data_IF_909188317678
#
_entry.id   IF_909188317678
#
_cell.length_a   1.000
_cell.length_b   1.000
_cell.length_c   1.000
_cell.angle_alpha   90.00
_cell.angle_beta   90.00
_cell.angle_gamma   90.00
#
_symmetry.space_group_name_H-M   'P 1'
#
loop_
_entity.id
_entity.type
_entity.pdbx_description
1 polymer ?
#
# COMPACT_ATOMS: atom_id res chain seq x y z
N UNK A 1 -10.38 21.54 15.08
CA UNK A 1 -8.87 21.42 15.17
C UNK A 1 -8.27 22.25 15.88
N UNK A 2 -8.55 23.80 15.82
CA UNK A 2 -7.60 24.62 16.19
C UNK A 2 -8.41 24.78 17.76
N UNK A 3 -9.64 25.10 18.01
CA UNK A 3 -10.45 25.67 19.31
C UNK A 3 -10.15 24.23 20.24
N UNK A 4 -10.76 23.40 19.70
CA UNK A 4 -10.57 22.07 20.47
C UNK A 4 -9.47 21.32 20.86
N UNK A 5 -8.15 21.18 20.12
CA UNK A 5 -7.30 20.77 20.12
C UNK A 5 -5.92 21.87 20.71
N UNK A 6 -5.99 23.10 19.88
CA UNK A 6 -4.96 23.84 20.00
C UNK A 6 -4.29 23.96 18.94
N UNK A 7 -4.34 23.22 17.70
CA UNK A 7 -3.40 22.58 16.62
C UNK A 7 -3.67 24.14 15.50
N UNK A 8 -2.04 24.41 15.58
CA UNK A 8 -1.60 25.36 14.61
C UNK A 8 -2.08 24.69 13.61
N UNK A 9 -2.68 25.93 12.14
CA UNK A 9 -1.85 25.60 11.22
C UNK A 9 -1.51 26.32 10.19
N UNK A 10 -0.14 25.69 9.66
CA UNK A 10 0.51 26.24 8.61
C UNK A 10 0.43 26.45 7.50
N UNK A 11 1.08 27.35 6.96
CA UNK A 11 0.63 27.53 5.60
C UNK A 11 1.67 27.12 4.37
N UNK A 12 2.87 26.58 4.42
CA UNK A 12 3.20 25.56 3.99
C UNK A 12 3.93 24.20 4.51
N UNK A 13 4.42 23.22 3.90
CA UNK A 13 4.80 21.99 4.46
C UNK A 13 6.47 22.31 5.26
N UNK A 14 7.26 23.19 4.31
CA UNK A 14 8.47 23.46 5.11
C UNK A 14 8.37 24.12 6.72
N UNK A 15 7.31 25.11 6.49
CA UNK A 15 7.12 25.81 7.53
C UNK A 15 6.18 25.07 8.81
N UNK A 16 5.44 23.83 8.81
CA UNK A 16 4.94 23.01 9.61
C UNK A 16 6.72 21.84 9.78
N UNK A 17 7.24 21.73 9.08
CA UNK A 17 8.22 21.10 9.13
C UNK A 17 9.41 21.23 10.20
N UNK A 18 9.20 22.48 10.44
CA UNK A 18 10.11 23.54 11.32
C UNK A 18 9.51 23.23 13.13
N UNK A 19 8.09 22.63 13.18
CA UNK A 19 7.53 22.98 14.34
C UNK A 19 6.81 21.74 14.96
N UNK A 20 7.20 20.61 14.14
CA UNK A 20 7.43 19.05 14.54
C UNK A 20 8.35 17.64 14.49
N UNK A 21 8.49 16.88 15.04
CA UNK A 21 9.35 15.93 14.96
C UNK A 21 9.21 15.11 14.23
N UNK A 22 7.53 14.69 13.50
CA UNK A 22 7.57 13.88 12.42
C UNK A 22 6.27 14.25 11.24
N UNK A 23 6.27 13.73 10.42
CA UNK A 23 4.96 14.20 9.62
C UNK A 23 3.98 12.76 8.98
N UNK A 24 2.42 13.13 9.07
CA UNK A 24 1.75 12.12 8.74
C UNK A 24 0.97 12.98 7.71
N UNK A 25 1.02 12.11 6.25
CA UNK A 25 1.01 12.59 4.96
C UNK A 25 -0.68 11.93 5.13
N UNK A 26 -1.41 12.90 5.17
CA UNK A 26 -2.66 12.73 4.89
C UNK A 26 -3.49 12.96 3.95
N UNK A 27 -3.25 13.78 2.76
CA UNK A 27 -3.61 13.83 1.31
C UNK A 27 -4.74 12.56 0.50
N UNK A 28 -5.85 13.23 0.45
CA UNK A 28 -6.61 11.90 -0.01
C UNK A 28 -6.09 11.30 -1.24
N UNK A 29 -5.81 12.01 -2.15
CA UNK A 29 -5.37 11.97 -3.47
C UNK A 29 -4.16 11.46 -3.28
N UNK A 30 -3.29 10.15 -3.58
CA UNK A 30 -2.06 10.39 -3.84
C UNK A 30 -0.91 10.59 -4.87
N UNK A 31 -1.17 11.62 -5.95
CA UNK A 31 -0.96 11.82 -7.05
C UNK A 31 0.22 13.09 -6.44
N UNK A 32 -0.30 13.81 -5.20
CA UNK A 32 0.34 15.00 -4.84
C UNK A 32 1.96 14.55 -3.87
N UNK A 33 2.13 13.16 -3.51
CA UNK A 33 2.68 12.67 -2.20
C UNK A 33 3.77 12.93 -3.24
N UNK A 34 4.39 12.46 -3.76
CA UNK A 34 6.35 13.12 -4.24
C UNK A 34 6.33 14.21 -3.66
N UNK A 35 5.83 15.16 -4.52
CA UNK A 35 6.20 16.91 -4.33
C UNK A 35 5.57 17.21 -3.03
N UNK A 36 4.85 16.84 -1.91
CA UNK A 36 4.83 17.33 -1.01
C UNK A 36 5.10 16.41 0.12
N UNK A 37 6.12 15.35 0.18
CA UNK A 37 7.00 14.33 0.68
C UNK A 37 8.19 15.38 0.88
N UNK A 38 9.05 15.72 -0.59
CA UNK A 38 10.15 16.21 -0.87
C UNK A 38 10.79 17.14 0.17
N UNK A 39 9.99 18.26 0.49
CA UNK A 39 10.57 19.17 1.81
C UNK A 39 10.09 18.39 3.43
N UNK A 40 9.42 17.72 3.25
CA UNK A 40 9.80 16.72 4.88
C UNK A 40 10.96 15.55 4.74
N UNK A 41 11.81 14.84 3.66
CA UNK A 41 12.78 14.31 3.88
C UNK A 41 13.82 15.46 3.59
N UNK A 42 13.65 16.70 2.74
CA UNK A 42 14.92 17.56 2.90
C UNK A 42 15.31 18.10 4.52
N UNK A 43 13.91 17.97 5.31
CA UNK A 43 13.57 17.98 6.78
C UNK A 43 14.20 17.18 7.74
N UNK A 44 14.28 16.39 7.49
CA UNK A 44 14.87 14.89 8.01
C UNK A 44 13.74 14.63 8.97
N UNK A 45 12.55 14.53 8.58
CA UNK A 45 11.49 14.09 9.58
C UNK A 45 10.81 13.20 8.57
N UNK A 46 10.92 11.85 9.93
CA UNK A 46 10.57 10.63 9.59
C UNK A 46 8.74 11.06 9.12
N UNK A 47 8.19 10.07 8.14
CA UNK A 47 6.98 10.13 8.00
C UNK A 47 6.15 8.90 7.08
N UNK A 48 5.11 9.11 7.78
CA UNK A 48 4.14 8.16 7.05
C UNK A 48 3.32 8.78 6.04
N UNK A 49 3.22 8.18 5.26
CA UNK A 49 2.16 8.43 4.20
C UNK A 49 1.44 7.77 4.37
N UNK A 50 -0.20 8.19 4.30
CA UNK A 50 -1.20 7.09 3.95
C UNK A 50 -1.58 7.05 3.24
N UNK A 51 -2.55 5.89 3.24
CA UNK A 51 -2.81 5.20 1.60
C UNK A 51 -3.66 6.12 0.56
N UNK A 52 -3.41 5.59 -0.70
CA UNK A 52 -2.08 5.07 -0.95
C UNK A 52 -0.91 5.90 -1.08
N UNK A 53 -0.18 5.33 -0.94
CA UNK A 53 1.02 5.89 -0.73
C UNK A 53 1.55 6.98 -2.22
N UNK A 54 1.21 6.91 -3.19
CA UNK A 54 1.24 7.66 -4.70
C UNK A 54 0.57 7.02 -5.33
N UNK A 55 0.27 8.27 -6.36
CA UNK A 55 -0.32 7.77 -7.42
C UNK A 55 -0.07 7.18 -8.72
N UNK A 56 1.28 6.59 -8.33
CA UNK A 56 1.86 5.40 -9.61
C UNK A 56 2.97 4.48 -8.99
N UNK A 57 3.55 3.32 -9.31
CA UNK A 57 4.36 3.27 -9.17
C UNK A 57 5.62 3.53 -9.12
N UNK A 58 5.63 4.25 -10.48
CA UNK A 58 7.37 5.40 -10.14
C UNK A 58 7.39 6.00 -9.44
N UNK A 59 6.39 6.63 -8.66
CA UNK A 59 6.41 7.63 -7.40
C UNK A 59 6.43 6.99 -6.18
N UNK A 60 5.93 5.83 -5.86
CA UNK A 60 6.22 4.94 -4.93
C UNK A 60 7.45 4.77 -4.71
N UNK A 61 8.36 4.14 -6.14
CA UNK A 61 9.75 3.70 -6.04
C UNK A 61 10.36 5.28 -5.78
N UNK A 62 10.26 6.25 -6.56
CA UNK A 62 10.83 8.04 -6.19
C UNK A 62 11.08 7.85 -4.69
N UNK A 63 10.05 7.84 -4.22
CA UNK A 63 9.58 8.39 -2.59
C UNK A 63 10.31 7.28 -1.86
N UNK A 64 10.40 6.09 -1.69
CA UNK A 64 11.37 5.53 -1.15
C UNK A 64 13.26 5.49 -1.48
N UNK A 65 13.26 5.41 -2.56
CA UNK A 65 14.80 6.03 -2.95
C UNK A 65 14.98 7.60 -2.61
N UNK A 66 14.51 8.62 -2.45
CA UNK A 66 14.55 9.53 -1.87
C UNK A 66 14.72 9.75 -0.51
N UNK A 67 13.68 8.99 -0.27
CA UNK A 67 13.68 8.90 1.89
C UNK A 67 14.78 7.98 1.88
N UNK A 68 15.80 7.29 1.66
CA UNK A 68 16.96 6.20 1.78
C UNK A 68 18.23 6.93 1.47
N UNK A 69 17.77 8.13 0.00
CA UNK A 69 19.45 9.03 0.14
C UNK A 69 19.16 10.07 1.23
N UNK A 70 18.10 10.34 1.97
CA UNK A 70 18.04 10.95 2.83
C UNK A 70 18.60 10.92 4.35
N UNK A 71 18.61 9.51 4.62
CA UNK A 71 18.16 8.66 5.49
C UNK A 71 17.31 9.08 6.42
N UNK A 72 15.97 9.14 5.80
CA UNK A 72 14.90 9.44 6.73
C UNK A 72 13.99 7.83 6.67
N UNK A 73 13.24 7.92 7.63
CA UNK A 73 12.41 6.85 7.94
C UNK A 73 11.29 7.47 7.43
N UNK A 74 10.65 6.24 6.13
CA UNK A 74 9.51 6.61 5.87
C UNK A 74 8.86 5.50 5.74
N UNK A 75 7.13 5.35 5.40
CA UNK A 75 6.69 3.89 5.39
C UNK A 75 4.90 4.64 4.96
N UNK A 76 4.62 3.33 4.33
CA UNK A 76 2.60 3.43 4.17
C UNK A 76 2.27 2.20 4.44
N UNK A 77 1.00 2.12 5.00
CA UNK A 77 0.43 0.78 5.19
C UNK A 77 -1.33 1.18 4.98
N UNK A 78 -2.21 0.24 4.80
CA UNK A 78 -3.67 0.37 5.24
C UNK A 78 -3.74 -0.36 6.01
N UNK A 79 -4.76 0.08 6.95
CA UNK A 79 -5.62 -0.44 8.57
C UNK A 79 -5.89 -2.04 8.06
N UNK A 80 -5.52 -2.33 6.92
CA UNK A 80 -6.65 -3.86 7.31
C UNK A 80 -5.58 -4.84 7.62
N UNK A 81 -4.43 -4.37 7.42
CA UNK A 81 -2.67 -5.53 8.10
C UNK A 81 -3.26 -5.56 9.47
N UNK A 82 -3.67 -4.38 10.19
CA UNK A 82 -3.43 -4.61 11.52
C UNK A 82 -5.36 -4.76 12.15
N UNK A 83 -6.07 -5.39 11.27
CA UNK A 83 -7.30 -5.42 12.14
C UNK A 83 -7.23 -6.92 12.95
N UNK A 84 -7.63 -6.92 13.85
CA UNK A 84 -7.77 -7.94 15.03
C UNK A 84 -8.22 -9.42 14.09
N UNK A 85 -9.29 -9.20 13.51
CA UNK A 85 -9.66 -10.79 12.50
C UNK A 85 -8.68 -11.06 11.43
N UNK A 86 -7.97 -10.26 10.84
CA UNK A 86 -7.21 -10.66 10.31
C UNK A 86 -5.58 -11.41 10.94
N UNK A 87 -5.12 -11.15 11.94
CA UNK A 87 -4.34 -11.35 12.89
C UNK A 87 -4.89 -12.92 13.77
N UNK A 88 -6.10 -12.44 13.88
CA UNK A 88 -6.98 -13.66 14.37
C UNK A 88 -6.68 -15.07 13.77
N UNK A 89 -7.14 -14.35 12.43
CA UNK A 89 -6.96 -15.80 11.10
C UNK A 89 -5.53 -16.09 10.75
N UNK A 90 -4.74 -15.19 10.88
CA UNK A 90 -2.81 -16.00 10.27
C UNK A 90 -2.69 -16.48 11.86
N UNK A 91 -2.93 -16.43 12.90
CA UNK A 91 -2.74 -17.51 14.53
C UNK A 91 -3.45 -18.37 14.26
N UNK A 92 -3.92 -18.96 12.94
CA UNK A 92 -4.41 -20.20 13.41
C UNK A 92 -3.92 -21.46 12.79
N UNK A 93 -3.80 -22.32 13.40
CA UNK A 93 -2.76 -23.48 12.77
C UNK A 93 -3.40 -23.95 11.57
N UNK A 94 -2.72 -23.10 9.93
CA UNK A 94 -3.37 -24.21 9.15
C UNK A 94 -2.36 -24.40 8.50
N UNK A 95 -0.71 -25.15 9.28
CA UNK A 95 0.33 -25.16 8.11
C UNK A 95 0.86 -24.58 7.38
N UNK A 96 1.30 -24.81 6.26
CA UNK A 96 1.74 -24.17 5.41
C UNK A 96 0.94 -23.52 4.67
N UNK A 97 1.04 -22.45 3.84
CA UNK A 97 0.27 -21.35 3.51
C UNK A 97 -0.32 -21.82 1.91
N UNK A 98 -1.02 -21.98 1.21
CA UNK A 98 -0.46 -22.69 -0.14
C UNK A 98 -1.30 -21.37 -0.82
N UNK A 99 -2.55 -21.11 -0.56
CA UNK A 99 -3.26 -19.59 -1.37
C UNK A 99 -3.58 -18.46 -0.70
N UNK A 100 -4.46 -17.56 -0.63
CA UNK A 100 -5.09 -16.87 -0.24
C UNK A 100 -6.17 -16.04 -0.95
N UNK A 101 -7.46 -15.91 -0.41
CA UNK A 101 -8.58 -14.72 -1.03
C UNK A 101 -8.79 -13.58 -0.39
N UNK A 102 -8.24 -12.84 -0.84
CA UNK A 102 -9.05 -11.25 -0.31
C UNK A 102 -9.90 -10.76 -0.94
N UNK A 103 -11.07 -10.19 -0.15
CA UNK A 103 -12.78 -9.65 -0.72
C UNK A 103 -11.89 -8.28 -0.23
N UNK A 104 -12.84 -7.55 -0.60
CA UNK A 104 -12.94 -6.09 -0.50
C UNK A 104 -13.29 -5.10 -1.48
N UNK A 105 -13.63 -3.40 -1.08
CA UNK A 105 -13.61 -2.67 -2.50
C UNK A 105 -12.83 -2.20 -2.79
N UNK A 106 -13.56 -2.38 -4.20
CA UNK A 106 -12.29 -1.49 -5.53
C UNK A 106 -13.24 -0.33 -6.40
N UNK A 107 -13.91 0.76 -5.40
CA UNK A 107 -14.56 1.73 -5.64
C UNK A 107 -13.54 2.34 -6.71
N UNK A 108 -13.82 3.25 -7.54
CA UNK A 108 -13.19 3.99 -9.08
C UNK A 108 -13.92 5.98 -8.64
N UNK A 109 -12.15 6.52 -9.07
CA UNK A 109 -12.61 7.91 -8.77
C UNK A 109 -12.06 8.45 -9.89
N UNK A 110 -12.93 9.16 -10.68
CA UNK A 110 -12.61 9.81 -12.32
C UNK A 110 -11.01 10.41 -12.21
N UNK A 111 -10.45 11.02 -11.31
CA UNK A 111 -9.06 11.55 -10.88
C UNK A 111 -8.01 10.74 -10.09
N UNK A 112 -8.25 9.10 -10.10
CA UNK A 112 -7.86 8.86 -8.91
C UNK A 112 -7.04 7.34 -9.79
N UNK A 113 -5.96 6.75 -9.17
CA UNK A 113 -5.37 5.41 -10.19
C UNK A 113 -6.18 4.45 -9.87
N UNK A 114 -6.86 3.56 -10.53
CA UNK A 114 -8.09 2.66 -10.37
C UNK A 114 -7.78 1.24 -9.05
N UNK A 115 -7.02 0.70 -9.53
CA UNK A 115 -7.14 0.00 -7.65
C UNK A 115 -6.84 0.38 -6.28
N UNK A 116 -5.45 1.53 -7.02
CA UNK A 116 -4.80 2.16 -5.86
C UNK A 116 -5.50 2.90 -4.89
N UNK A 117 -6.75 3.36 -5.74
CA UNK A 117 -7.76 4.38 -4.44
C UNK A 117 -8.65 3.55 -3.53
N UNK A 118 -9.51 2.82 -4.02
CA UNK A 118 -9.78 1.91 -2.80
C UNK A 118 -9.28 0.37 -2.60
N UNK A 119 -8.74 -0.28 -3.96
CA UNK A 119 -8.06 -1.81 -4.05
C UNK A 119 -7.38 -1.91 -3.19
N UNK A 120 -6.54 -1.30 -3.03
CA UNK A 120 -5.21 -1.04 -1.91
C UNK A 120 -5.41 -1.79 -0.95
N UNK A 121 -6.92 -1.48 -0.31
CA UNK A 121 -6.95 -1.92 0.88
C UNK A 121 -6.90 -3.82 0.91
N UNK A 122 -8.01 -4.22 0.44
CA UNK A 122 -7.99 -5.60 0.01
C UNK A 122 -6.80 -5.91 -0.38
N UNK A 123 -5.78 -5.17 -1.23
CA UNK A 123 -4.58 -5.88 -1.69
C UNK A 123 -3.31 -5.94 -0.34
N UNK A 124 -3.57 -4.76 0.32
CA UNK A 124 -3.08 -4.69 1.69
C UNK A 124 -2.78 -6.44 2.07
N UNK A 125 -4.14 -6.65 2.79
CA UNK A 125 -4.92 -8.39 3.36
C UNK A 125 -3.83 -8.65 2.51
N UNK A 126 -4.10 -8.78 1.05
CA UNK A 126 -3.20 -9.99 0.36
C UNK A 126 -1.42 -10.29 1.17
N UNK A 127 -1.45 -9.16 0.94
CA UNK A 127 0.06 -9.20 0.89
C UNK A 127 1.03 -9.67 2.44
N UNK A 128 -0.30 -9.14 3.36
CA UNK A 128 0.25 -9.13 4.70
C UNK A 128 -0.16 -10.53 4.80
N UNK A 129 -0.84 -11.92 4.27
CA UNK A 129 -0.64 -13.34 4.39
C UNK A 129 0.48 -13.81 3.26
N UNK A 130 0.82 -13.39 2.06
CA UNK A 130 1.34 -13.89 1.40
C UNK A 130 2.82 -13.17 0.89
N UNK A 131 3.10 -12.45 1.50
CA UNK A 131 4.48 -11.72 1.49
C UNK A 131 4.96 -11.10 -0.09
N UNK A 132 5.66 -10.38 -0.09
CA UNK A 132 5.96 -9.43 -1.33
C UNK A 132 6.90 -10.66 -2.85
N UNK A 133 6.78 -11.97 -2.74
CA UNK A 133 7.12 -12.52 -3.55
C UNK A 133 6.03 -12.88 -4.82
N UNK A 134 5.41 -12.35 -4.90
CA UNK A 134 4.64 -12.24 -6.42
C UNK A 134 5.21 -11.87 -7.62
N UNK A 135 4.71 -12.88 -8.62
CA UNK A 135 6.02 -13.67 -9.69
C UNK A 135 5.17 -12.74 -11.05
N UNK A 136 4.04 -13.29 -11.14
CA UNK A 136 3.06 -12.72 -12.01
C UNK A 136 1.63 -12.48 -11.65
N UNK A 137 0.79 -12.05 -12.22
CA UNK A 137 -0.50 -11.32 -12.10
C UNK A 137 -1.44 -11.37 -13.61
N UNK A 138 -2.68 -11.47 -13.10
CA UNK A 138 -3.64 -11.40 -14.48
C UNK A 138 -4.92 -10.72 -13.70
N UNK A 139 -5.68 -9.80 -14.98
CA UNK A 139 -6.72 -9.29 -13.92
C UNK A 139 -8.00 -9.36 -15.37
N UNK A 140 -9.17 -10.69 -14.58
CA UNK A 140 -10.33 -9.79 -15.19
C UNK A 140 -10.95 -8.81 -14.91
N UNK A 141 -11.68 -8.05 -15.40
CA UNK A 141 -12.58 -7.15 -15.21
C UNK A 141 -13.41 -6.85 -15.86
N UNK A 142 -14.39 -6.36 -15.12
CA UNK A 142 -16.26 -5.73 -15.31
C UNK A 142 -16.45 -4.53 -14.86
N UNK A 143 -17.65 -4.09 -15.08
CA UNK A 143 -17.82 -2.60 -14.49
C UNK A 143 -18.39 -2.67 -13.28
N UNK A 144 -18.44 -3.44 -12.69
CA UNK A 144 -18.83 -4.21 -11.28
C UNK A 144 -17.50 -4.52 -9.86
N UNK A 145 -17.05 -5.38 -10.70
CA UNK A 145 -16.07 -6.32 -10.16
C UNK A 145 -14.31 -6.25 -10.92
N UNK A 146 -13.61 -6.47 -10.04
CA UNK A 146 -12.29 -6.81 -10.73
C UNK A 146 -11.95 -8.24 -10.00
N UNK A 147 -11.44 -9.23 -10.52
CA UNK A 147 -10.66 -10.38 -10.11
C UNK A 147 -9.34 -10.47 -10.46
N UNK A 148 -8.58 -10.39 -10.13
CA UNK A 148 -6.73 -10.36 -9.83
C UNK A 148 -6.66 -11.55 -9.26
N UNK A 149 -5.94 -12.26 -10.21
CA UNK A 149 -4.83 -13.45 -10.05
C UNK A 149 -3.14 -13.18 -9.65
N UNK A 150 -3.16 -14.15 -8.84
CA UNK A 150 -1.39 -13.92 -8.80
C UNK A 150 -0.69 -15.09 -8.35
N UNK A 151 0.49 -15.26 -8.88
CA UNK A 151 1.29 -16.25 -8.33
C UNK A 151 2.75 -16.06 -7.94
N UNK A 152 2.85 -16.52 -6.62
CA UNK A 152 3.90 -16.10 -5.38
C UNK A 152 4.58 -17.38 -5.83
N UNK A 153 5.99 -17.41 -5.15
CA UNK A 153 7.27 -18.14 -5.13
C UNK A 153 6.67 -19.43 -4.67
N UNK A 154 7.22 -20.47 -4.81
CA UNK A 154 7.31 -21.82 -4.36
C UNK A 154 5.75 -22.18 -4.70
N UNK A 155 4.66 -21.61 -5.58
CA UNK A 155 3.50 -22.06 -6.18
C UNK A 155 2.51 -21.54 -5.69
N UNK A 156 2.97 -20.88 -4.55
CA UNK A 156 1.39 -19.93 -3.83
C UNK A 156 0.52 -19.51 -4.82
N UNK A 157 -0.40 -19.41 -4.77
CA UNK A 157 -1.58 -18.22 -5.26
C UNK A 157 -2.56 -17.13 -4.38
N UNK A 158 -2.71 -16.04 -5.18
CA UNK A 158 -3.45 -15.26 -4.29
C UNK A 158 -4.80 -14.29 -5.52
N UNK A 159 -5.67 -14.07 -4.81
CA UNK A 159 -6.85 -13.85 -5.39
C UNK A 159 -7.28 -12.91 -4.84
N UNK A 160 -7.35 -11.64 -5.40
CA UNK A 160 -8.04 -10.32 -5.23
C UNK A 160 -9.56 -9.82 -5.53
N UNK A 161 -10.72 -10.05 -4.95
CA UNK A 161 -11.70 -10.03 -5.46
C UNK A 161 -12.18 -8.72 -4.94
N UNK A 162 -12.04 -7.62 -6.03
CA UNK A 162 -12.66 -6.09 -6.05
C UNK A 162 -13.47 -6.27 -6.02
N UNK A 163 -15.21 -4.98 -5.23
CA UNK A 163 -16.54 -5.07 -5.29
C UNK A 163 -16.45 -3.88 -5.38
N UNK A 164 -17.48 -3.17 -6.50
CA UNK A 164 -17.40 -1.76 -7.06
C UNK A 164 -18.95 -1.49 -6.00
N UNK A 165 -20.31 -2.37 -6.14
CA UNK A 165 -21.26 -2.26 -6.14
C UNK A 165 -22.15 -3.26 -4.49
N UNK A 166 -23.35 -3.14 -4.06
CA UNK A 166 -23.99 -3.50 -3.17
C UNK A 166 -22.53 -3.59 -1.85
N UNK A 167 -22.81 -4.77 -0.82
CA UNK A 167 -21.62 -4.74 -0.04
C UNK A 167 -20.49 -5.50 -0.25
N UNK A 168 -18.91 -4.63 0.27
CA UNK A 168 -17.75 -4.81 -0.15
C UNK A 168 -17.22 -4.99 1.25
N UNK A 169 -17.59 -6.44 1.54
CA UNK A 169 -16.84 -7.27 3.18
C UNK A 169 -15.90 -7.07 2.74
N UNK A 170 -14.90 -6.90 4.06
CA UNK A 170 -13.43 -7.10 4.52
C UNK A 170 -13.10 -8.59 4.76
N UNK A 171 -12.74 -9.42 3.57
CA UNK A 171 -12.85 -10.54 3.90
C UNK A 171 -11.32 -11.24 3.46
N UNK A 172 -10.75 -12.02 4.75
CA UNK A 172 -9.44 -12.93 4.04
C UNK A 172 -9.86 -14.75 4.19
N UNK A 173 -9.80 -15.19 3.39
CA UNK A 173 -9.70 -16.42 3.37
C UNK A 173 -8.48 -16.86 3.04
N UNK A 174 -7.18 -17.69 3.90
CA UNK A 174 -6.45 -18.41 3.45
C UNK A 174 -6.06 -19.88 3.94
N UNK A 175 -5.55 -20.84 2.66
CA UNK A 175 -5.77 -22.48 2.70
C UNK A 175 -4.55 -22.27 3.00
N UNK A 176 -4.29 -23.79 3.45
CA UNK A 176 -3.04 -23.98 4.22
C UNK A 176 -2.95 -25.81 3.82
N UNK A 177 -2.06 -26.33 4.20
CA UNK A 177 -2.02 -27.81 4.18
C UNK A 177 -2.45 -28.70 5.29
N UNK A 178 -2.87 -27.71 5.82
CA UNK A 178 -3.79 -28.65 7.55
C UNK A 178 -5.18 -28.19 7.72
N UNK A 179 -5.45 -26.62 6.95
CA UNK A 179 -6.52 -26.38 7.48
C UNK A 179 -7.20 -24.87 6.27
N UNK A 180 -7.90 -24.36 6.62
CA UNK A 180 -8.46 -22.74 6.06
C UNK A 180 -8.84 -22.05 7.41
N UNK A 181 -7.91 -21.14 7.43
CA UNK A 181 -8.81 -19.78 8.28
C UNK A 181 -9.38 -18.84 7.57
N UNK A 182 -10.43 -17.86 8.27
CA UNK A 182 -11.52 -16.89 7.56
C UNK A 182 -11.30 -15.93 8.70
N UNK A 183 -10.96 -14.93 7.72
CA UNK A 183 -11.20 -13.50 8.77
C UNK A 183 -12.52 -13.14 9.16
N UNK A 184 -13.06 -12.88 10.36
CA UNK A 184 -14.28 -12.76 10.94
C UNK A 184 -14.35 -10.94 10.55
N UNK A 185 -15.53 -10.78 10.26
CA UNK A 185 -15.87 -9.16 10.17
C UNK A 185 -15.98 -8.19 11.27
N UNK A 186 -14.09 -7.87 11.31
CA UNK A 186 -13.84 -6.69 12.30
C UNK A 186 -12.58 -6.28 11.92
N UNK A 187 -12.63 -5.02 12.51
CA UNK A 187 -11.42 -4.20 12.27
C UNK A 187 -11.57 -2.31 12.67
N UNK A 188 -10.00 -2.12 13.27
CA UNK A 188 -10.00 -0.80 13.44
C UNK A 188 -8.88 -0.34 13.19
N UNK A 189 -9.07 1.28 12.95
CA UNK A 189 -7.98 1.97 12.19
C UNK A 189 -6.75 2.35 13.54
N UNK A 190 -7.21 2.44 14.76
CA UNK A 190 -6.69 2.61 16.15
C UNK A 190 -5.67 1.71 16.03
N UNK A 191 -5.25 0.45 15.64
CA UNK A 191 -4.14 -0.61 15.18
C UNK A 191 -3.25 0.23 14.43
N UNK A 192 -3.06 0.94 13.21
CA UNK A 192 -2.41 1.12 12.34
C UNK A 192 -1.58 2.15 12.99
N UNK A 193 -2.88 3.13 13.76
CA UNK A 193 -2.12 4.43 14.68
C UNK A 193 -1.22 4.31 15.99
N UNK A 194 -1.42 3.01 16.20
CA UNK A 194 -0.64 2.31 17.30
C UNK A 194 0.38 2.35 16.40
N UNK A 195 0.63 1.66 15.20
CA UNK A 195 2.25 1.21 14.63
C UNK A 195 3.10 2.54 14.25
N UNK A 196 2.26 3.93 13.83
CA UNK A 196 2.61 5.09 13.24
C UNK A 196 2.89 5.48 14.43
N UNK A 197 2.56 5.31 15.83
CA UNK A 197 3.29 6.08 17.21
C UNK A 197 4.49 5.30 17.24
N UNK A 198 4.74 3.86 16.92
CA UNK A 198 5.45 3.09 17.46
C UNK A 198 6.79 3.54 16.65
N UNK A 199 6.70 3.60 15.07
CA UNK A 199 7.04 3.90 14.24
C UNK A 199 7.77 5.37 14.40
N UNK A 200 7.76 6.06 14.77
CA UNK A 200 7.88 7.90 15.35
C UNK A 200 8.98 8.13 16.11
N UNK A 201 8.43 6.86 17.34
CA UNK A 201 9.45 6.38 18.59
C UNK A 201 10.52 5.52 17.86
N UNK A 202 10.89 4.97 17.10
CA UNK A 202 12.34 4.20 17.19
C UNK A 202 12.91 4.17 15.63
N UNK A 203 12.14 4.77 14.45
CA UNK A 203 12.40 4.80 13.42
C UNK A 203 12.71 3.76 12.66
N UNK A 204 11.92 2.84 13.26
CA UNK A 204 11.74 1.49 12.52
C UNK A 204 10.64 1.48 12.03
N UNK A 205 10.41 1.21 10.31
CA UNK A 205 9.43 1.17 9.73
C UNK A 205 8.47 -0.18 10.22
N UNK A 206 7.35 -0.67 10.27
CA UNK A 206 6.26 -2.23 10.79
C UNK A 206 6.00 -2.68 9.26
N UNK A 207 6.31 -2.07 8.30
CA UNK A 207 6.08 -2.34 6.68
C UNK A 207 7.95 -1.56 5.72
N UNK A 208 7.96 -3.15 5.35
CA UNK A 208 9.21 -2.80 4.11
C UNK A 208 9.04 -2.32 3.38
N UNK A 209 9.77 -1.15 2.62
CA UNK A 209 9.32 -0.41 1.21
C UNK A 209 9.47 -1.45 0.28
N UNK A 210 10.37 -2.66 0.36
CA UNK A 210 10.07 -3.70 -0.47
C UNK A 210 8.87 -4.33 -0.32
N UNK A 211 8.17 -4.45 0.57
CA UNK A 211 6.24 -4.97 0.78
C UNK A 211 5.68 -4.21 0.11
N UNK A 212 5.67 -2.58 0.50
CA UNK A 212 5.02 -1.80 -0.05
C UNK A 212 4.88 -1.47 -2.09
N UNK A 213 6.50 -1.55 -2.30
CA UNK A 213 6.69 -1.42 -4.02
C UNK A 213 6.22 -2.67 -4.40
N UNK A 214 6.33 -3.87 -3.64
CA UNK A 214 5.41 -5.30 -4.43
C UNK A 214 3.93 -5.14 -4.31
N UNK A 215 3.30 -4.69 -3.48
CA UNK A 215 1.96 -4.23 -3.16
C UNK A 215 1.37 -3.54 -4.43
N UNK A 216 2.30 -2.18 -4.43
CA UNK A 216 2.11 -1.21 -5.53
C UNK A 216 1.95 -1.85 -7.03
N UNK A 217 3.04 -2.94 -7.44
CA UNK A 217 3.73 -3.64 -8.47
C UNK A 217 2.41 -4.35 -9.12
N UNK A 218 2.01 -5.00 -7.84
CA UNK A 218 0.81 -6.12 -8.02
C UNK A 218 -0.39 -5.34 -8.55
N UNK A 219 -0.58 -3.64 -7.75
CA UNK A 219 -2.20 -3.23 -8.84
C UNK A 219 -1.66 -2.62 -10.22
N UNK A 220 -0.30 -2.38 -10.43
CA UNK A 220 -0.08 -1.61 -11.94
C UNK A 220 -0.36 -2.94 -12.79
N UNK A 221 0.55 -4.18 -12.19
CA UNK A 221 0.33 -5.21 -13.01
C UNK A 221 -0.55 -5.93 -13.73
N UNK A 222 -1.54 -5.69 -12.61
CA UNK A 222 -3.24 -5.78 -12.71
C UNK A 222 -3.97 -4.74 -13.97
N UNK A 223 -3.63 -3.56 -13.78
CA UNK A 223 -4.21 -2.44 -14.95
C UNK A 223 -3.23 -2.85 -16.08
N UNK A 224 -1.90 -3.02 -16.49
CA UNK A 224 -1.45 -3.38 -17.61
C UNK A 224 -2.09 -4.76 -17.97
N UNK A 225 -2.34 -5.77 -16.92
CA UNK A 225 -3.24 -6.92 -17.49
C UNK A 225 -4.72 -6.77 -17.99
N UNK A 226 -5.25 -5.89 -17.18
CA UNK A 226 -6.83 -5.18 -18.05
C UNK A 226 -6.29 -4.48 -19.49
N UNK A 227 -5.43 -3.91 -19.62
CA UNK A 227 -5.21 -2.86 -21.25
C UNK A 227 -4.24 -4.22 -21.90
N UNK A 228 -3.96 -5.48 -21.14
CA UNK A 228 -3.39 -6.18 -22.62
C UNK A 228 -4.77 -7.65 -22.45
N UNK A 229 -6.29 -7.19 -22.22
CA UNK A 229 -7.17 -8.32 -22.48
C UNK A 229 -7.16 -9.04 -21.09
N UNK A 230 -6.89 -9.18 -20.26
CA UNK A 230 -6.83 -10.10 -19.29
C UNK A 230 -5.05 -11.27 -19.31
N UNK A 231 -4.37 -11.21 -20.00
CA UNK A 231 -3.19 -11.62 -20.01
C UNK A 231 -2.08 -11.51 -19.25
N UNK A 232 -1.04 -12.52 -18.68
CA UNK A 232 -0.71 -12.16 -17.49
C UNK A 232 0.39 -11.19 -17.87
N UNK A 233 1.10 -10.59 -16.94
CA UNK A 233 1.92 -9.73 -16.56
C UNK A 233 2.79 -10.25 -14.97
N UNK A 234 4.21 -10.00 -15.25
CA UNK A 234 4.98 -10.14 -14.55
C UNK A 234 5.81 -8.96 -13.63
N UNK A 235 5.86 -9.17 -12.30
CA UNK A 235 6.17 -8.29 -11.30
C UNK A 235 7.13 -7.76 -11.80
N UNK A 236 8.45 -8.41 -12.49
CA UNK A 236 9.29 -7.65 -12.70
C UNK A 236 9.44 -6.37 -14.21
N UNK A 237 8.67 -6.92 -14.91
CA UNK A 237 8.33 -5.78 -16.08
C UNK A 237 8.00 -5.10 -15.37
N UNK A 238 6.76 -4.75 -14.66
CA UNK A 238 6.19 -3.10 -14.19
C UNK A 238 7.37 -2.60 -13.54
N UNK A 239 7.68 -3.11 -12.31
CA UNK A 239 9.03 -2.55 -11.16
C UNK A 239 10.45 -2.43 -12.40
N UNK A 240 10.71 -2.85 -13.02
CA UNK A 240 11.72 -2.56 -14.05
C UNK A 240 11.49 -1.44 -14.97
N UNK A 241 10.27 -1.20 -15.68
CA UNK A 241 9.63 -0.03 -15.84
C UNK A 241 9.76 1.26 -14.96
N UNK A 242 8.85 1.20 -13.92
CA UNK A 242 8.94 2.49 -12.91
C UNK A 242 10.15 2.37 -12.47
N UNK A 243 11.33 1.86 -12.33
CA UNK A 243 12.43 1.76 -11.65
C UNK A 243 12.82 3.14 -12.77
N UNK A 244 13.00 3.03 -14.03
CA UNK A 244 13.43 3.66 -15.27
C UNK A 244 12.84 5.15 -15.17
N UNK A 245 11.41 5.07 -15.27
CA UNK A 245 11.07 6.34 -15.43
C UNK A 245 11.20 6.87 -13.65
N UNK A 246 11.63 6.35 -12.38
CA UNK A 246 11.79 7.13 -11.41
C UNK A 246 13.63 7.33 -11.27
N UNK A 247 14.14 7.16 -12.03
CA UNK A 247 15.28 8.03 -11.99
C UNK A 247 15.17 9.30 -12.06
N UNK A 248 14.58 10.09 -13.71
CA UNK A 248 14.90 11.32 -13.65
C UNK A 248 13.80 12.25 -13.18
N UNK A 249 12.59 11.40 -11.55
CA UNK A 249 12.13 12.48 -10.51
C UNK A 249 13.41 12.29 -9.09
N UNK A 250 14.03 11.55 -9.28
CA UNK A 250 14.91 11.29 -8.08
C UNK A 250 16.67 12.32 -8.19
N UNK A 251 17.23 12.46 -9.81
CA UNK A 251 17.91 13.24 -10.19
C UNK A 251 17.41 14.48 -10.53
N UNK A 252 16.14 14.68 -10.39
CA UNK A 252 15.68 16.41 -10.62
C UNK A 252 15.26 17.14 -9.07
N UNK A 253 15.93 16.23 -8.44
CA UNK A 253 15.68 16.77 -6.15
C UNK A 253 17.26 17.78 -6.66
N UNK A 254 16.81 19.19 -6.31
CA UNK A 254 17.85 20.01 -6.16
C UNK A 254 19.02 19.47 -5.34
N UNK A 255 20.35 20.04 -5.68
CA UNK A 255 21.22 19.31 -4.27
C UNK A 255 21.23 20.53 -3.64
N UNK A 256 21.61 20.19 -2.19
CA UNK A 256 21.47 21.16 -0.82
C UNK A 256 21.44 22.46 -1.36
#
# INVERSE_FOLDING_TARGET
>A
LQEKFGVEICETIEDLCRRVDAIILTSVDGRPHLEQVRPVLRAGKPVFIDKPMAGSLRDVIAIFSLAEKAGVPCFSSSSYRYYDSLKSALAQDVGSVRGCISIGPCHLEPHHPDLFWYGVHPTEALFTVLGPECETVARMHTPDTDVVTGTWSNGRTGVLYGLRTGSTPHKVIIFGDKGVAEQEDSGDYANLMREVVQFFRTGKPPVSAQETIALFAFMEAADVSKARNGAPVTISEVIEKARKEAESLVDKAPEH
#
